data_IF_937234025079
#
_entry.id   IF_937234025079
#
_cell.length_a   1.000
_cell.length_b   1.000
_cell.length_c   1.000
_cell.angle_alpha   90.00
_cell.angle_beta   90.00
_cell.angle_gamma   90.00
#
_symmetry.space_group_name_H-M   'P 1'
#
loop_
_entity.id
_entity.type
_entity.pdbx_description
1 polymer ?
#
# COMPACT_ATOMS: atom_id res chain seq x y z
N UNK A 1 11.17 9.00 -18.30
CA UNK A 1 10.70 7.17 -17.63
C UNK A 1 10.74 6.96 -16.40
N UNK A 2 11.95 7.13 -15.96
CA UNK A 2 12.13 6.51 -14.61
C UNK A 2 11.83 7.30 -13.30
N UNK A 3 12.44 8.66 -13.57
CA UNK A 3 12.11 9.36 -12.97
C UNK A 3 10.83 10.37 -12.58
N UNK A 4 9.79 9.95 -13.89
CA UNK A 4 8.48 10.24 -13.38
C UNK A 4 7.71 8.88 -12.68
N UNK A 5 8.25 8.19 -12.42
CA UNK A 5 7.77 7.13 -11.56
C UNK A 5 8.11 7.24 -10.10
N UNK A 6 9.14 8.16 -9.54
CA UNK A 6 10.00 8.04 -8.72
C UNK A 6 9.36 9.38 -7.65
N UNK A 7 9.00 10.32 -8.64
CA UNK A 7 8.25 11.65 -8.08
C UNK A 7 6.61 11.18 -7.07
N UNK A 8 6.28 10.35 -7.79
CA UNK A 8 4.73 10.05 -7.26
C UNK A 8 5.12 8.78 -5.92
N UNK A 9 5.91 8.15 -6.14
CA UNK A 9 6.65 7.11 -4.46
C UNK A 9 6.55 7.90 -3.75
N UNK A 10 7.74 8.77 -3.50
CA UNK A 10 8.45 10.00 -3.08
C UNK A 10 7.27 10.97 -2.71
N UNK A 11 6.30 11.31 -3.19
CA UNK A 11 5.05 11.97 -2.55
C UNK A 11 4.12 11.44 -1.73
N UNK A 12 4.17 9.73 -1.89
CA UNK A 12 3.61 9.15 -1.06
C UNK A 12 4.16 8.63 0.45
N UNK A 13 5.90 8.86 0.64
CA UNK A 13 6.43 8.89 1.80
C UNK A 13 6.08 10.24 2.36
N UNK A 14 6.04 11.46 1.83
CA UNK A 14 5.77 12.81 2.16
C UNK A 14 4.05 13.16 2.99
N UNK A 15 3.44 12.26 2.31
CA UNK A 15 1.78 12.30 2.97
C UNK A 15 1.84 11.38 4.29
N UNK A 16 1.17 11.72 4.84
CA UNK A 16 0.82 11.06 6.07
C UNK A 16 -0.24 9.91 5.98
N UNK A 17 -0.28 9.16 7.06
CA UNK A 17 -0.49 7.74 6.78
C UNK A 17 -2.11 8.10 7.64
N UNK A 18 -2.87 7.27 6.49
CA UNK A 18 -4.31 7.28 7.45
C UNK A 18 -4.45 6.16 8.37
N UNK A 19 -3.72 4.88 8.03
CA UNK A 19 -4.20 3.96 8.57
C UNK A 19 -4.15 4.37 10.11
N UNK A 20 -5.54 3.98 11.64
CA UNK A 20 -5.23 4.45 12.40
C UNK A 20 -4.16 3.81 13.39
N UNK A 21 -3.89 4.61 14.59
CA UNK A 21 -2.43 4.34 15.38
C UNK A 21 -2.90 2.87 16.24
N UNK A 22 -3.68 2.59 16.35
CA UNK A 22 -5.07 1.64 17.45
C UNK A 22 -4.37 0.18 15.99
N UNK A 23 -4.37 0.62 14.95
CA UNK A 23 -4.37 -0.94 13.93
C UNK A 23 -3.09 -0.74 13.28
N UNK A 24 -2.09 0.13 13.27
CA UNK A 24 -0.84 0.24 13.39
C UNK A 24 -0.04 1.54 13.58
N UNK A 25 0.63 1.41 15.22
CA UNK A 25 1.33 2.45 15.87
C UNK A 25 2.81 2.19 14.84
N UNK A 26 3.10 2.00 13.92
CA UNK A 26 4.27 2.11 13.29
C UNK A 26 4.24 2.78 11.78
N UNK A 27 2.75 2.68 11.24
CA UNK A 27 2.49 3.50 9.96
C UNK A 27 2.78 4.66 10.27
N UNK A 28 3.66 5.96 9.59
CA UNK A 28 4.00 6.90 9.36
C UNK A 28 3.75 7.74 8.05
N UNK A 29 3.66 7.03 7.04
CA UNK A 29 2.89 7.99 5.98
C UNK A 29 2.46 6.79 4.90
N UNK A 30 1.94 7.69 3.52
CA UNK A 30 1.04 6.67 2.77
C UNK A 30 1.20 5.68 2.29
N UNK A 31 2.60 5.66 2.38
CA UNK A 31 3.60 4.49 1.76
C UNK A 31 3.03 3.10 2.84
N UNK A 32 3.10 3.18 4.07
CA UNK A 32 3.13 2.60 5.39
C UNK A 32 1.91 2.03 4.74
N UNK A 33 0.87 3.01 4.67
CA UNK A 33 -0.86 2.49 4.82
C UNK A 33 -0.71 0.77 3.51
N UNK A 34 -0.28 0.85 2.73
CA UNK A 34 -0.49 -0.07 1.80
C UNK A 34 0.68 -1.43 1.80
N UNK A 35 1.45 -1.01 2.84
CA UNK A 35 2.41 -2.41 3.63
C UNK A 35 1.60 -2.84 4.69
N UNK A 36 1.07 -1.90 5.31
CA UNK A 36 -0.28 -2.61 6.76
C UNK A 36 -1.19 -3.44 5.78
N UNK A 37 -1.81 -2.37 4.91
CA UNK A 37 -2.50 -3.15 4.70
C UNK A 37 -2.70 -4.98 3.21
N UNK A 38 -1.36 -4.94 3.43
CA UNK A 38 -0.83 -6.10 2.43
C UNK A 38 -0.08 -7.14 3.74
N UNK A 39 0.10 -6.81 5.21
CA UNK A 39 0.88 -7.26 6.17
C UNK A 39 -1.09 -7.85 6.84
N UNK A 40 -1.83 -7.04 6.57
CA UNK A 40 -2.99 -7.77 7.38
C UNK A 40 -3.94 -8.73 6.57
N UNK A 41 -3.72 -8.76 5.34
CA UNK A 41 -4.82 -9.54 4.45
C UNK A 41 -3.42 -10.51 3.87
N UNK A 42 -2.54 -10.81 4.39
CA UNK A 42 -1.54 -11.70 3.44
C UNK A 42 -2.15 -13.37 3.89
N UNK A 43 -2.75 -13.65 4.81
CA UNK A 43 -2.85 -15.13 4.99
C UNK A 43 -4.58 -14.93 3.85
N UNK A 44 -5.19 -14.36 3.58
CA UNK A 44 -6.19 -14.51 2.92
C UNK A 44 -5.76 -14.20 0.79
N UNK A 45 -4.86 -13.19 0.85
CA UNK A 45 -4.09 -13.12 -0.56
C UNK A 45 -3.40 -14.03 -0.91
N UNK A 46 -2.29 -14.80 -0.72
CA UNK A 46 -1.02 -15.54 -0.49
C UNK A 46 -1.46 -17.12 -1.22
N UNK A 47 -1.30 -17.49 -2.17
CA UNK A 47 -1.43 -19.06 -2.28
C UNK A 47 -2.93 -19.49 -2.38
N UNK A 48 -4.26 -17.78 -2.59
CA UNK A 48 -5.29 -18.14 -2.67
C UNK A 48 -6.43 -17.42 -3.97
N UNK A 49 -7.24 -18.09 -4.56
CA UNK A 49 -7.92 -17.67 -5.68
C UNK A 49 -7.86 -16.07 -5.68
N UNK A 50 -7.54 -15.36 -4.21
CA UNK A 50 -7.74 -13.85 -4.34
C UNK A 50 -6.86 -12.83 -4.77
N UNK A 51 -5.61 -14.07 -4.62
CA UNK A 51 -4.00 -13.25 -5.04
C UNK A 51 -4.08 -12.62 -5.96
N UNK A 52 -4.08 -12.95 -7.56
CA UNK A 52 -4.33 -12.14 -8.39
C UNK A 52 -5.49 -10.72 -8.83
N UNK A 53 -6.37 -11.17 -8.13
CA UNK A 53 -7.52 -10.12 -8.28
C UNK A 53 -7.34 -9.11 -7.09
N UNK A 54 -6.81 -9.44 -6.12
CA UNK A 54 -5.89 -8.35 -4.89
C UNK A 54 -5.22 -7.56 -5.10
N UNK A 55 -3.81 -8.03 -5.99
CA UNK A 55 -2.90 -8.07 -6.17
C UNK A 55 -2.94 -6.36 -7.37
N UNK A 56 -4.06 -7.12 -8.48
CA UNK A 56 -4.45 -6.28 -9.54
C UNK A 56 -5.06 -4.57 -8.94
N UNK A 57 -6.01 -4.79 -7.83
CA UNK A 57 -6.44 -3.98 -7.38
C UNK A 57 -5.67 -2.88 -6.31
N UNK A 58 -5.08 -3.74 -5.82
CA UNK A 58 -4.31 -3.17 -5.01
C UNK A 58 -3.15 -2.03 -5.97
N UNK A 59 -1.99 -2.40 -7.29
CA UNK A 59 -2.19 -1.87 -7.43
C UNK A 59 -2.45 -0.74 -8.43
N UNK A 60 -3.71 -0.83 -8.74
CA UNK A 60 -4.72 0.24 -9.14
C UNK A 60 -4.54 1.20 -7.98
N UNK A 61 -4.92 1.15 -7.14
CA UNK A 61 -5.37 1.93 -6.01
C UNK A 61 -4.20 2.59 -5.32
N UNK A 62 -2.47 1.75 -5.79
CA UNK A 62 -1.41 3.11 -5.51
C UNK A 62 -1.02 3.51 -6.49
N UNK A 63 -1.29 3.49 -7.96
CA UNK A 63 -1.08 4.32 -8.84
C UNK A 63 -2.10 5.23 -8.56
N UNK A 64 -3.26 5.34 -8.16
CA UNK A 64 -4.29 6.56 -7.81
C UNK A 64 -3.90 7.66 -6.50
N UNK A 65 -3.53 6.64 -5.68
CA UNK A 65 -2.55 7.33 -4.34
C UNK A 65 -1.68 8.76 -4.69
#
# INVERSE_FOLDING_TARGET
>A
EKRGHIHPVQCLHEMPSKTAKEVSSGARNRFDDFAVAHILNIDIIVFSPWLLMWHRHFTREFQQA
#
